data_IF_617753590466
#
_entry.id   IF_617753590466
#
_cell.length_a   1.000
_cell.length_b   1.000
_cell.length_c   1.000
_cell.angle_alpha   90.00
_cell.angle_beta   90.00
_cell.angle_gamma   90.00
#
_symmetry.space_group_name_H-M   'P 1'
#
loop_
_entity.id
_entity.type
_entity.pdbx_description
1 polymer ?
#
# COMPACT_ATOMS: atom_id res chain seq x y z
N UNK A 1 -17.59 11.71 -8.58
CA UNK A 1 -17.66 10.79 -7.23
C UNK A 1 -16.38 11.19 -6.82
N UNK A 2 -16.69 11.51 -5.19
CA UNK A 2 -15.50 11.09 -4.21
C UNK A 2 -15.16 9.98 -3.53
N UNK A 3 -14.09 9.98 -3.31
CA UNK A 3 -13.22 8.51 -3.32
C UNK A 3 -14.13 7.60 -2.13
N UNK A 4 -14.85 8.07 -1.67
CA UNK A 4 -15.00 7.36 -0.62
C UNK A 4 -16.34 6.32 -1.24
N UNK A 5 -17.18 7.59 -2.20
CA UNK A 5 -18.30 6.77 -3.03
C UNK A 5 -17.69 5.79 -4.11
N UNK A 6 -16.36 5.78 -4.84
CA UNK A 6 -15.99 5.11 -5.62
C UNK A 6 -15.53 3.65 -4.77
N UNK A 7 -14.82 4.15 -3.29
CA UNK A 7 -14.39 3.00 -2.64
C UNK A 7 -15.49 1.85 -2.11
N UNK A 8 -16.67 2.46 -2.21
CA UNK A 8 -17.97 2.10 -1.71
C UNK A 8 -18.42 1.22 -2.50
N UNK A 9 -18.43 1.95 -4.01
CA UNK A 9 -19.16 1.11 -4.96
C UNK A 9 -18.46 -0.10 -5.31
N UNK A 10 -17.00 0.03 -5.51
CA UNK A 10 -16.05 -0.87 -5.54
C UNK A 10 -15.58 -2.08 -4.67
N UNK A 11 -16.50 -2.26 -3.39
CA UNK A 11 -16.59 -2.48 -2.46
C UNK A 11 -14.98 -3.09 -1.76
N UNK A 12 -14.21 -1.81 -1.62
CA UNK A 12 -12.61 -1.68 -1.36
C UNK A 12 -12.70 -1.31 0.32
N UNK A 13 -12.24 -2.06 0.88
CA UNK A 13 -11.54 -2.01 2.86
C UNK A 13 -11.35 -0.50 2.83
N UNK A 14 -10.37 -0.18 2.25
CA UNK A 14 -10.47 1.66 2.22
C UNK A 14 -11.60 2.19 2.55
N UNK A 15 -12.80 1.87 2.33
CA UNK A 15 -13.98 2.75 2.84
C UNK A 15 -15.07 2.05 3.63
N UNK A 16 -15.34 0.63 3.40
CA UNK A 16 -15.87 -0.46 3.65
C UNK A 16 -15.56 -0.97 5.56
N UNK A 17 -14.20 -1.11 5.43
CA UNK A 17 -13.21 -1.53 7.11
C UNK A 17 -12.87 -0.09 7.81
N UNK A 18 -12.08 0.49 6.80
CA UNK A 18 -11.19 1.33 7.15
C UNK A 18 -11.55 2.19 6.66
N UNK A 19 -11.31 3.83 7.21
CA UNK A 19 -11.61 4.74 6.92
C UNK A 19 -9.94 5.77 6.39
N UNK A 20 -9.23 5.15 5.10
CA UNK A 20 -8.02 5.40 4.74
C UNK A 20 -8.91 6.33 3.46
N UNK A 21 -9.64 6.45 3.31
CA UNK A 21 -10.46 7.57 2.02
C UNK A 21 -9.77 9.03 2.69
N UNK A 22 -10.02 9.00 3.89
CA UNK A 22 -9.68 10.80 4.07
C UNK A 22 -9.08 11.16 3.86
N UNK A 23 -7.50 10.21 3.88
CA UNK A 23 -6.04 10.59 3.60
C UNK A 23 -6.03 10.52 2.08
N UNK A 24 -6.39 9.64 1.53
CA UNK A 24 -6.07 9.78 -0.14
C UNK A 24 -7.09 10.47 -0.68
N UNK A 25 -7.95 10.69 -0.43
CA UNK A 25 -9.08 12.01 -0.83
C UNK A 25 -8.24 13.19 -0.74
N UNK A 26 -7.72 13.51 0.57
CA UNK A 26 -7.40 14.84 0.47
C UNK A 26 -5.75 14.99 -0.26
N UNK A 27 -5.03 13.96 0.15
CA UNK A 27 -3.72 13.89 -0.74
C UNK A 27 -4.08 13.44 -2.37
N UNK A 28 -4.75 12.95 -3.11
CA UNK A 28 -5.20 12.54 -4.16
C UNK A 28 -6.07 13.65 -5.57
N UNK A 29 -6.71 14.45 -4.71
CA UNK A 29 -7.86 15.33 -5.48
C UNK A 29 -7.58 16.34 -6.56
N UNK A 30 -6.52 16.79 -6.06
CA UNK A 30 -5.12 17.83 -6.81
C UNK A 30 -4.75 17.02 -8.28
N UNK A 31 -5.27 15.61 -8.07
CA UNK A 31 -4.30 15.10 -9.22
C UNK A 31 -5.20 13.92 -10.20
N UNK A 32 -6.45 14.21 -10.27
CA UNK A 32 -7.41 13.16 -10.72
C UNK A 32 -7.36 13.36 -12.05
N UNK A 33 -6.73 14.35 -12.61
CA UNK A 33 -6.67 14.45 -14.57
C UNK A 33 -5.28 14.28 -14.76
N UNK A 34 -4.53 14.21 -13.73
CA UNK A 34 -3.25 14.30 -14.26
C UNK A 34 -2.59 13.33 -15.05
N UNK A 35 -1.09 13.02 -15.53
CA UNK A 35 -0.35 11.95 -16.24
C UNK A 35 0.35 11.55 -14.92
N UNK A 36 -0.43 10.87 -14.08
CA UNK A 36 0.75 10.15 -13.06
C UNK A 36 0.62 8.66 -12.94
N UNK A 37 1.95 7.65 -12.59
CA UNK A 37 1.90 6.69 -12.02
C UNK A 37 1.69 6.48 -10.76
N UNK A 38 1.06 5.46 -10.61
CA UNK A 38 0.79 4.61 -9.47
C UNK A 38 1.17 3.54 -9.32
N UNK A 39 2.25 2.49 -8.25
CA UNK A 39 2.14 1.30 -7.95
C UNK A 39 1.55 1.04 -6.38
N UNK A 40 0.77 0.10 -6.54
CA UNK A 40 0.05 -0.27 -5.66
C UNK A 40 0.79 -1.80 -5.28
N UNK A 41 1.32 -2.66 -4.40
CA UNK A 41 1.68 -3.26 -3.69
C UNK A 41 0.50 -4.21 -3.04
N UNK A 42 0.53 -5.74 -3.64
CA UNK A 42 -0.88 -6.08 -2.66
C UNK A 42 -2.50 -5.37 -3.90
N UNK A 43 -2.08 -6.71 -4.78
CA UNK A 43 -3.27 -6.80 -5.54
C UNK A 43 -4.73 -7.40 -5.41
N UNK A 44 -4.58 -8.57 -4.87
CA UNK A 44 -5.69 -9.36 -3.89
C UNK A 44 -6.94 -9.53 -5.33
N UNK A 45 -8.36 -8.99 -5.14
CA UNK A 45 -9.47 -9.22 -5.65
C UNK A 45 -9.13 -7.95 -6.61
N UNK A 46 -8.15 -6.93 -6.39
CA UNK A 46 -8.21 -5.83 -7.34
C UNK A 46 -9.47 -4.45 -7.37
N UNK A 47 -10.01 -4.91 -5.97
CA UNK A 47 -10.94 -3.82 -5.39
C UNK A 47 -10.50 -2.51 -5.27
N UNK A 48 -9.33 -1.86 -5.08
CA UNK A 48 -8.57 -1.14 -5.11
C UNK A 48 -8.17 -0.25 -6.41
N UNK A 49 -7.62 -1.16 -6.83
CA UNK A 49 -6.72 -0.65 -8.32
C UNK A 49 -8.04 -0.58 -9.11
N UNK A 50 -9.53 -1.05 -9.15
CA UNK A 50 -10.93 -0.43 -9.94
C UNK A 50 -10.66 0.51 -9.74
N UNK A 51 -11.05 1.00 -8.00
CA UNK A 51 -11.02 2.26 -7.37
C UNK A 51 -9.99 3.28 -7.75
N UNK A 52 -8.65 3.27 -8.10
CA UNK A 52 -7.76 4.15 -8.39
C UNK A 52 -8.02 4.18 -10.30
N UNK A 53 -8.69 3.40 -11.03
CA UNK A 53 -8.96 3.29 -12.30
C UNK A 53 -9.94 4.12 -12.52
N UNK A 54 -11.18 4.52 -11.38
CA UNK A 54 -12.34 5.13 -11.42
C UNK A 54 -12.27 6.35 -11.07
N UNK A 55 -11.27 6.60 -10.45
CA UNK A 55 -10.70 7.64 -9.50
C UNK A 55 -9.97 8.70 -10.28
N UNK A 56 -8.98 7.95 -11.25
CA UNK A 56 -8.08 9.14 -11.59
C UNK A 56 -8.24 8.99 -13.63
N UNK A 57 -8.65 10.02 -14.19
CA UNK A 57 -8.77 9.82 -15.55
C UNK A 57 -7.55 9.33 -16.58
N UNK A 58 -6.43 9.87 -16.14
CA UNK A 58 -5.43 9.45 -16.91
C UNK A 58 -4.14 8.76 -16.13
N UNK A 59 -4.00 8.50 -15.29
CA UNK A 59 -3.39 7.68 -14.58
C UNK A 59 -2.69 6.00 -15.07
N UNK A 60 -1.22 6.12 -15.10
CA UNK A 60 -1.29 4.59 -15.24
C UNK A 60 -1.18 3.90 -13.97
N UNK A 61 -1.80 2.65 -13.80
CA UNK A 61 -1.83 1.72 -12.85
C UNK A 61 -0.18 0.54 -12.74
N UNK A 62 0.36 0.80 -11.73
CA UNK A 62 0.91 -0.38 -11.87
C UNK A 62 0.21 -1.79 -10.39
N UNK A 63 1.02 -2.65 -10.85
CA UNK A 63 0.40 -2.96 -9.38
C UNK A 63 1.18 -4.95 -9.37
N UNK A 64 1.42 -4.90 -8.53
CA UNK A 64 2.27 -5.97 -7.80
C UNK A 64 1.89 -6.96 -6.98
N UNK A 65 1.89 -8.49 -6.49
CA UNK A 65 1.30 -9.55 -5.95
C UNK A 65 2.02 -11.12 -6.35
N UNK A 66 1.98 -11.32 -5.12
CA UNK A 66 2.38 -13.07 -5.35
C UNK A 66 1.45 -13.59 -6.51
N UNK A 67 -0.31 -13.50 -6.61
CA UNK A 67 -1.32 -13.94 -6.74
C UNK A 67 -1.79 -15.89 -6.43
N UNK A 68 -0.91 -15.85 -4.98
CA UNK A 68 -1.78 -16.66 -4.46
C UNK A 68 -2.98 -16.81 -4.11
N UNK A 69 -3.24 -16.43 -3.43
CA UNK A 69 -4.41 -16.14 -2.91
C UNK A 69 -5.73 -15.88 -4.09
N UNK A 70 -5.76 -14.82 -5.14
CA UNK A 70 -6.50 -14.47 -6.33
C UNK A 70 -5.18 -14.87 -7.22
N UNK A 71 -5.78 -15.63 -8.75
CA UNK A 71 -4.99 -15.68 -9.88
C UNK A 71 -5.74 -14.52 -10.92
N UNK A 72 -4.97 -13.88 -11.73
CA UNK A 72 -4.69 -12.29 -12.44
C UNK A 72 -5.90 -12.58 -13.38
N UNK A 73 -6.38 -13.82 -13.59
CA UNK A 73 -7.54 -13.84 -14.70
C UNK A 73 -9.25 -13.33 -14.24
N UNK A 74 -8.71 -13.74 -12.62
CA UNK A 74 -10.23 -13.71 -12.24
C UNK A 74 -10.20 -12.26 -11.40
N UNK A 75 -8.97 -11.10 -11.86
CA UNK A 75 -9.08 -10.03 -11.25
C UNK A 75 -9.30 -8.83 -12.60
N UNK A 76 -10.51 -8.40 -13.12
CA UNK A 76 -11.10 -7.77 -14.41
C UNK A 76 -10.32 -6.44 -13.74
N UNK A 77 -9.81 -5.70 -13.13
CA UNK A 77 -9.26 -4.29 -12.81
C UNK A 77 -7.81 -4.47 -14.08
N UNK A 78 -7.09 -6.07 -13.74
CA UNK A 78 -5.69 -6.19 -14.83
C UNK A 78 -5.72 -6.18 -15.93
N UNK A 79 -7.18 -6.31 -16.70
CA UNK A 79 -7.62 -6.03 -18.05
C UNK A 79 -7.93 -4.53 -18.43
N UNK A 80 -7.56 -3.50 -17.69
CA UNK A 80 -7.71 -2.41 -17.93
C UNK A 80 -6.48 -2.13 -18.29
N UNK A 81 -6.45 -1.34 -20.03
CA UNK A 81 -5.13 -0.23 -20.49
C UNK A 81 -4.26 -0.08 -19.86
N UNK A 82 -4.71 0.92 -18.77
CA UNK A 82 -4.13 1.49 -18.06
C UNK A 82 -3.22 1.13 -17.16
N UNK A 83 -3.60 -0.41 -16.82
CA UNK A 83 -2.73 -1.06 -15.52
C UNK A 83 -1.99 -2.40 -16.40
N UNK A 84 -0.63 -2.38 -15.76
CA UNK A 84 0.26 -3.15 -15.74
C UNK A 84 0.93 -3.54 -14.45
N UNK A 85 0.34 -5.49 -14.35
CA UNK A 85 0.62 -5.74 -13.37
C UNK A 85 1.81 -6.52 -13.47
N UNK A 86 2.49 -7.05 -12.16
CA UNK A 86 3.61 -8.16 -12.02
C UNK A 86 3.44 -8.99 -11.06
N UNK A 87 3.39 -10.60 -11.22
CA UNK A 87 3.15 -11.30 -10.29
C UNK A 87 4.82 -11.20 -9.72
N UNK A 88 5.00 -11.05 -8.36
CA UNK A 88 6.18 -10.84 -7.68
C UNK A 88 5.97 -10.62 -6.06
N UNK A 89 7.01 -11.44 -5.22
CA UNK A 89 7.10 -11.56 -3.97
C UNK A 89 7.71 -9.75 -3.70
N UNK A 90 6.78 -9.16 -3.32
CA UNK A 90 7.63 -7.81 -3.00
C UNK A 90 8.77 -7.51 -1.91
N UNK A 91 8.37 -8.30 -1.03
CA UNK A 91 9.90 -8.77 -0.35
C UNK A 91 10.86 -9.18 -0.47
N UNK A 92 10.81 -10.03 -1.57
CA UNK A 92 12.18 -10.59 -2.11
C UNK A 92 13.27 -9.66 -2.97
N UNK A 93 14.41 -9.70 -2.73
CA UNK A 93 15.67 -8.56 -3.03
C UNK A 93 15.35 -8.93 -4.52
N UNK A 94 14.99 -9.95 -5.26
CA UNK A 94 15.16 -9.81 -6.83
C UNK A 94 13.89 -9.18 -7.47
N UNK A 95 13.07 -8.67 -6.64
CA UNK A 95 11.95 -7.90 -7.14
C UNK A 95 11.76 -7.36 -8.06
N UNK A 96 12.96 -6.15 -7.36
CA UNK A 96 13.65 -4.83 -8.93
C UNK A 96 13.77 -5.03 -9.96
N UNK A 97 14.11 -6.30 -10.14
CA UNK A 97 15.03 -6.38 -12.07
C UNK A 97 13.47 -5.96 -12.79
N UNK A 98 12.05 -6.69 -12.46
CA UNK A 98 10.77 -6.49 -12.78
C UNK A 98 10.52 -4.88 -13.49
N UNK A 99 10.86 -3.92 -12.07
CA UNK A 99 10.44 -2.83 -12.25
C UNK A 99 12.02 -1.38 -13.23
N UNK A 100 13.16 -2.25 -13.15
CA UNK A 100 14.28 -1.38 -13.86
C UNK A 100 14.30 -1.30 -14.96
N UNK A 101 13.78 -1.91 -15.72
CA UNK A 101 13.67 -2.26 -17.07
C UNK A 101 12.08 -1.25 -17.57
N UNK A 102 11.42 -0.58 -16.78
CA UNK A 102 10.18 0.45 -17.01
C UNK A 102 10.77 2.05 -17.15
N UNK A 103 11.53 2.31 -16.51
CA UNK A 103 12.41 3.51 -16.60
C UNK A 103 11.26 4.63 -16.16
N UNK A 104 10.81 4.62 -15.54
CA UNK A 104 9.72 5.16 -14.96
C UNK A 104 10.15 5.21 -13.32
N UNK A 105 9.28 6.38 -12.77
CA UNK A 105 9.23 6.87 -10.98
C UNK A 105 7.98 6.95 -10.99
N UNK A 106 7.46 6.70 -10.00
CA UNK A 106 6.04 6.89 -9.49
C UNK A 106 5.84 8.14 -8.73
N UNK A 107 4.65 8.64 -8.78
CA UNK A 107 4.23 9.89 -7.95
C UNK A 107 3.88 9.67 -6.93
N UNK A 108 2.58 7.99 -6.79
CA UNK A 108 2.17 7.36 -5.30
C UNK A 108 3.17 5.75 -5.67
N UNK A 109 3.06 5.36 -4.42
CA UNK A 109 3.54 4.16 -4.00
C UNK A 109 2.66 3.65 -2.97
N UNK A 110 1.98 2.72 -3.11
CA UNK A 110 0.75 2.28 -1.79
C UNK A 110 1.35 0.95 -1.45
N UNK A 111 1.42 0.24 -0.21
CA UNK A 111 2.08 -0.77 -0.09
C UNK A 111 0.69 -1.44 0.84
N UNK A 112 -0.04 -2.22 0.41
CA UNK A 112 -0.60 -3.01 1.13
C UNK A 112 -0.36 -4.36 0.96
N UNK A 113 0.16 -4.78 0.84
CA UNK A 113 1.38 -6.21 0.86
C UNK A 113 0.95 -7.31 1.81
N UNK A 114 2.62 -7.44 2.32
CA UNK A 114 2.33 -8.15 4.21
C UNK A 114 2.49 -7.53 4.82
N UNK A 115 1.00 -7.16 5.49
CA UNK A 115 1.16 -6.36 6.93
C UNK A 115 2.03 -7.30 8.20
N UNK A 116 3.10 -7.48 7.59
CA UNK A 116 4.45 -7.89 9.15
C UNK A 116 5.27 -6.48 8.93
N UNK A 117 5.77 -6.22 9.99
CA UNK A 117 7.02 -4.96 10.38
C UNK A 117 8.07 -5.53 9.20
N UNK A 118 8.32 -6.94 8.97
CA UNK A 118 9.80 -7.25 8.32
C UNK A 118 9.36 -6.95 6.67
N UNK A 119 8.18 -8.07 6.45
CA UNK A 119 7.78 -7.38 5.06
C UNK A 119 6.93 -6.36 4.29
N UNK A 120 7.12 -5.04 5.60
CA UNK A 120 7.06 -4.02 5.19
C UNK A 120 7.73 -3.17 4.96
N UNK A 121 9.08 -3.49 5.68
CA UNK A 121 10.19 -3.10 5.61
C UNK A 121 10.98 -3.38 4.30
N UNK A 122 10.84 -4.75 4.10
CA UNK A 122 11.66 -4.89 3.10
C UNK A 122 10.73 -4.75 1.52
N UNK A 123 9.30 -4.55 1.61
CA UNK A 123 8.80 -3.53 0.39
C UNK A 123 9.46 -2.37 -0.10
N UNK A 124 9.44 -1.56 1.47
CA UNK A 124 9.66 -0.42 1.29
C UNK A 124 11.45 -0.05 0.58
N UNK A 125 12.04 -0.84 1.47
CA UNK A 125 13.45 -0.76 1.04
C UNK A 125 13.49 -0.95 -0.75
N UNK A 126 12.99 -1.98 -1.25
CA UNK A 126 12.72 -2.49 -2.63
C UNK A 126 12.10 -1.66 -3.16
N UNK A 127 11.21 -0.89 -2.77
CA UNK A 127 10.45 0.28 -4.02
C UNK A 127 10.51 1.92 -3.23
N UNK A 128 11.40 2.09 -2.31
CA UNK A 128 11.39 3.41 -2.35
C UNK A 128 12.42 4.37 -3.54
N UNK A 129 13.63 3.98 -3.85
CA UNK A 129 14.07 4.17 -5.09
C UNK A 129 13.25 4.55 -6.54
N UNK A 130 12.30 4.12 -6.32
CA UNK A 130 11.24 4.15 -7.85
C UNK A 130 10.37 5.18 -7.44
N UNK A 131 9.96 5.92 -6.05
CA UNK A 131 9.23 7.08 -6.20
C UNK A 131 10.01 8.40 -6.23
N UNK A 132 9.25 8.73 -6.93
CA UNK A 132 9.74 10.58 -7.63
C UNK A 132 10.21 11.37 -6.36
N UNK A 133 11.19 12.53 -6.44
CA UNK A 133 11.63 13.15 -5.54
C UNK A 133 10.20 13.86 -4.79
N UNK A 134 9.10 14.53 -5.15
CA UNK A 134 7.76 14.85 -4.94
C UNK A 134 7.11 13.87 -4.56
N UNK A 135 7.38 12.68 -4.69
CA UNK A 135 5.94 11.47 -4.52
C UNK A 135 5.75 11.48 -3.34
N UNK A 136 4.76 10.39 -2.93
CA UNK A 136 4.29 9.83 -1.82
C UNK A 136 4.62 7.95 -1.54
N UNK A 137 4.98 7.57 -0.45
CA UNK A 137 4.96 6.44 0.12
C UNK A 137 3.69 6.50 1.07
N UNK A 138 2.61 5.12 0.64
CA UNK A 138 1.98 4.61 1.78
C UNK A 138 2.08 3.69 2.26
N UNK A 139 2.58 3.07 3.38
CA UNK A 139 2.44 1.71 4.01
C UNK A 139 1.58 1.57 4.77
N UNK A 140 0.33 0.86 4.49
CA UNK A 140 -1.08 0.40 4.94
C UNK A 140 -0.88 -0.33 6.13
N UNK A 141 -1.77 -0.51 7.09
CA UNK A 141 -2.35 -1.41 8.37
C UNK A 141 -0.68 -2.08 8.55
N UNK A 142 -0.51 -0.73 9.42
CA UNK A 142 0.49 -0.90 10.32
C UNK A 142 0.53 -1.26 11.73
N UNK A 143 1.24 -2.33 11.98
CA UNK A 143 0.56 -2.98 14.16
C UNK A 143 2.09 -1.82 14.44
N UNK A 144 1.04 -0.61 15.24
CA UNK A 144 2.05 0.11 15.77
C UNK A 144 2.36 -0.65 17.11
N UNK A 145 3.15 -1.72 17.39
CA UNK A 145 3.66 -2.63 18.17
C UNK A 145 3.80 -1.76 19.44
N UNK A 146 4.77 -0.52 19.64
CA UNK A 146 4.71 -0.31 20.78
C UNK A 146 3.85 0.61 21.55
N UNK A 147 2.12 0.90 20.85
CA UNK A 147 1.11 1.55 21.14
C UNK A 147 0.03 0.70 21.44
N UNK A 148 -0.99 1.20 21.89
CA UNK A 148 -2.06 0.33 22.50
C UNK A 148 -2.22 -1.02 22.83
N UNK A 149 -1.32 -1.38 23.10
CA UNK A 149 -1.31 -2.71 23.97
C UNK A 149 -1.24 -3.87 21.98
N UNK A 150 -1.32 -3.26 21.44
CA UNK A 150 -1.20 -4.26 20.00
C UNK A 150 -0.13 -5.47 20.42
N UNK A 151 1.03 -5.18 20.99
CA UNK A 151 1.34 -6.73 21.78
C UNK A 151 0.87 -7.37 22.35
N UNK A 152 -0.10 -7.21 23.01
CA UNK A 152 -1.33 -7.88 23.53
C UNK A 152 -2.89 -8.34 22.31
N UNK A 153 -2.91 -8.35 21.75
CA UNK A 153 -3.96 -8.57 20.78
C UNK A 153 -3.59 -9.86 20.15
N UNK A 154 -4.56 -11.02 19.85
CA UNK A 154 -4.29 -12.51 19.84
C UNK A 154 -3.62 -12.34 18.13
N UNK A 155 -3.97 -11.38 17.34
CA UNK A 155 -3.47 -12.05 16.05
C UNK A 155 -1.93 -11.80 16.23
N UNK A 156 -1.81 -11.03 17.21
CA UNK A 156 -0.24 -10.59 17.46
C UNK A 156 0.45 -11.71 18.02
N UNK A 157 -0.44 -12.08 19.05
CA UNK A 157 0.24 -13.19 19.76
C UNK A 157 0.41 -14.65 19.09
N UNK A 158 -0.61 -14.83 18.10
CA UNK A 158 -1.03 -15.78 16.93
C UNK A 158 0.46 -16.55 16.27
N UNK A 159 1.44 -14.92 15.70
CA UNK A 159 2.15 -14.65 15.09
C UNK A 159 3.50 -13.95 15.24
N UNK A 160 4.01 -14.83 16.65
CA UNK A 160 5.20 -13.89 18.00
C UNK A 160 6.57 -13.78 16.63
N UNK A 161 6.32 -14.73 15.93
CA UNK A 161 7.68 -14.61 15.00
C UNK A 161 7.81 -13.54 13.38
N UNK A 162 6.25 -13.17 13.47
CA UNK A 162 6.04 -12.26 12.58
C UNK A 162 6.54 -10.87 13.13
N UNK A 163 5.76 -10.53 14.07
CA UNK A 163 5.42 -9.24 15.36
C UNK A 163 6.04 -8.94 16.37
N UNK A 164 7.50 -8.83 16.16
CA UNK A 164 8.43 -8.56 17.31
C UNK A 164 8.79 -6.79 17.39
N UNK A 165 8.91 -6.58 18.81
CA UNK A 165 9.59 -5.21 18.85
C UNK A 165 10.64 -4.85 17.62
N UNK A 166 11.57 -5.62 17.74
CA UNK A 166 13.01 -5.82 17.07
C UNK A 166 12.59 -5.49 15.51
N UNK A 167 11.94 -6.63 14.62
CA UNK A 167 11.36 -5.99 13.56
C UNK A 167 10.30 -4.75 13.33
N UNK A 168 9.74 -4.36 14.18
CA UNK A 168 8.97 -3.22 14.29
C UNK A 168 9.78 -1.59 14.37
N UNK A 169 11.32 -1.83 15.25
CA UNK A 169 11.61 -1.21 15.22
C UNK A 169 12.73 -0.62 13.96
N UNK A 170 13.16 -1.84 13.46
CA UNK A 170 13.97 -2.07 12.37
C UNK A 170 12.84 -1.38 11.33
N UNK A 171 12.09 -1.57 10.76
CA UNK A 171 10.79 -0.95 10.01
C UNK A 171 10.88 0.44 10.01
N UNK A 172 10.50 0.79 11.85
CA UNK A 172 10.89 2.47 11.75
C UNK A 172 12.05 2.87 11.77
N UNK A 173 13.13 2.27 11.86
CA UNK A 173 14.44 2.74 11.26
C UNK A 173 14.57 2.93 10.10
N UNK A 174 14.49 2.14 9.20
CA UNK A 174 14.53 2.55 7.26
C UNK A 174 13.57 3.53 7.04
N UNK A 175 12.88 3.77 7.80
CA UNK A 175 11.99 5.07 6.96
C UNK A 175 12.18 6.76 7.89
N UNK A 176 13.12 6.56 8.74
CA UNK A 176 13.40 7.92 9.86
C UNK A 176 14.19 8.57 8.55
N UNK A 177 15.08 8.08 7.85
CA UNK A 177 15.53 9.44 6.81
C UNK A 177 14.80 10.32 6.08
N UNK A 178 13.34 9.90 6.38
CA UNK A 178 12.88 10.58 5.51
C UNK A 178 11.67 11.30 6.04
N UNK A 179 10.98 12.04 5.81
CA UNK A 179 9.86 12.87 6.33
C UNK A 179 8.56 11.59 6.50
N UNK A 180 8.29 11.50 7.57
CA UNK A 180 7.42 10.17 7.62
C UNK A 180 5.97 10.98 8.41
N UNK A 181 4.80 10.87 8.31
CA UNK A 181 3.65 11.25 8.65
C UNK A 181 2.50 10.15 9.13
N UNK A 182 2.39 10.21 10.52
CA UNK A 182 1.49 8.67 11.11
C UNK A 182 0.01 9.27 10.75
N UNK A 183 -0.76 8.44 10.53
CA UNK A 183 -2.37 8.50 10.43
C UNK A 183 -3.09 7.32 11.17
N UNK A 184 -3.86 7.66 12.51
CA UNK A 184 -4.34 6.82 12.83
C UNK A 184 -5.80 6.67 12.81
N UNK A 185 -6.18 5.56 12.17
CA UNK A 185 -7.55 5.14 11.98
C UNK A 185 -8.06 4.18 12.76
N UNK A 186 -7.20 3.37 13.89
CA UNK A 186 -7.43 2.59 14.33
C UNK A 186 -8.74 2.46 15.12
N UNK A 187 -9.03 1.11 16.06
CA UNK A 187 -10.07 1.06 16.78
C UNK A 187 -9.88 0.03 17.52
N UNK A 188 -10.94 -0.64 18.59
CA UNK A 188 -10.77 -1.73 19.23
C UNK A 188 -10.90 -2.74 18.48
N UNK A 189 -11.61 -2.64 16.95
CA UNK A 189 -11.83 -3.98 15.75
C UNK A 189 -10.81 -3.65 14.79
N UNK A 190 -9.87 -2.73 14.71
CA UNK A 190 -9.11 -2.88 13.59
C UNK A 190 -7.95 -2.06 14.28
N UNK A 191 -7.23 -2.81 14.82
CA UNK A 191 -6.03 -2.54 15.80
C UNK A 191 -4.62 -2.10 14.85
N UNK A 192 -5.18 -2.24 13.69
CA UNK A 192 -3.69 -2.49 12.49
C UNK A 192 -3.83 -1.13 11.33
N UNK A 193 -4.84 -0.44 11.83
CA UNK A 193 -5.78 0.69 11.04
C UNK A 193 -4.84 2.12 10.88
N UNK A 194 -3.40 2.03 10.50
CA UNK A 194 -3.14 2.59 10.79
C UNK A 194 -1.79 2.59 9.12
N UNK A 195 -1.66 4.35 9.31
CA UNK A 195 -1.10 4.55 7.51
C UNK A 195 0.28 5.22 7.77
N UNK A 196 1.66 4.65 7.47
CA UNK A 196 2.76 5.51 7.73
C UNK A 196 2.62 6.08 6.20
N UNK A 197 2.88 7.66 5.97
CA UNK A 197 3.17 8.25 5.03
C UNK A 197 4.56 8.78 4.79
N UNK A 198 5.02 8.49 3.72
CA UNK A 198 7.18 8.88 3.76
C UNK A 198 6.62 9.70 2.30
N UNK A 199 7.42 10.90 2.27
CA UNK A 199 8.05 11.49 1.11
C UNK A 199 9.51 11.60 1.66
N UNK A 200 10.49 11.44 0.20
CA UNK A 200 11.44 11.74 0.03
C UNK A 200 12.02 13.36 0.25
#
# INVERSE_FOLDING_TARGET
MNLKEIFIKNKCDKATKHRYYELYEQDFNGFKNNEINILEIGTFKGESTQSWLDYFSQAKIYTADTFERVSPEKVPSLKDNRVQWFKVDSTSSNCKENFKNLNIQFDFIIDDGLHTPEGQRLTFENFIDFLKPTGSYYIEDVWMLNRNNNMSHYWVKKHPNDFTIEKYNQLIESINKFKVTEYDFSSKKIPDSFILKINK
#
